data_IF_809405672177
#
_entry.id   IF_809405672177
#
_cell.length_a   1.000
_cell.length_b   1.000
_cell.length_c   1.000
_cell.angle_alpha   90.00
_cell.angle_beta   90.00
_cell.angle_gamma   90.00
#
_symmetry.space_group_name_H-M   'P 1'
#
loop_
_entity.id
_entity.type
_entity.pdbx_description
1 polymer ?
#
# COMPACT_ATOMS: atom_id res chain seq x y z
N UNK A 1 -63.36 -55.52 -76.70
CA UNK A 1 -62.30 -54.48 -76.52
C UNK A 1 -61.16 -55.42 -76.36
N UNK A 2 -60.80 -56.67 -76.00
CA UNK A 2 -59.36 -57.33 -75.82
C UNK A 2 -58.49 -57.43 -77.16
N UNK A 3 -59.45 -57.69 -78.54
CA UNK A 3 -58.86 -58.25 -79.63
C UNK A 3 -58.10 -57.29 -80.60
N UNK A 4 -57.97 -55.60 -80.16
CA UNK A 4 -57.48 -55.05 -80.87
C UNK A 4 -56.19 -54.31 -80.27
N UNK A 5 -55.74 -54.47 -79.12
CA UNK A 5 -54.57 -54.43 -78.61
C UNK A 5 -53.65 -55.45 -79.17
N UNK A 6 -53.84 -56.66 -79.08
CA UNK A 6 -53.19 -57.60 -79.31
C UNK A 6 -52.58 -57.64 -80.85
N UNK A 7 -53.69 -57.12 -81.92
CA UNK A 7 -53.19 -56.31 -83.21
C UNK A 7 -52.54 -55.41 -83.55
N UNK A 8 -53.21 -54.35 -82.43
CA UNK A 8 -51.96 -53.07 -82.40
C UNK A 8 -50.38 -53.45 -82.15
N UNK A 9 -50.16 -54.90 -80.99
CA UNK A 9 -48.72 -54.75 -80.83
C UNK A 9 -48.18 -55.21 -81.71
N UNK A 10 -48.90 -56.49 -82.37
CA UNK A 10 -48.40 -57.40 -83.29
C UNK A 10 -47.87 -56.61 -84.98
N UNK A 11 -48.65 -55.51 -85.11
CA UNK A 11 -48.63 -54.31 -86.09
C UNK A 11 -47.42 -53.66 -86.12
N UNK A 12 -47.26 -53.38 -84.94
CA UNK A 12 -46.12 -52.25 -83.99
C UNK A 12 -44.95 -53.29 -83.98
N UNK A 13 -45.09 -54.91 -83.43
CA UNK A 13 -43.75 -55.20 -83.90
C UNK A 13 -43.55 -55.44 -85.20
N UNK A 14 -44.47 -55.93 -85.97
CA UNK A 14 -44.11 -56.29 -87.47
C UNK A 14 -43.95 -55.01 -88.49
N UNK A 15 -44.02 -54.09 -88.15
CA UNK A 15 -44.06 -52.65 -88.47
C UNK A 15 -42.90 -52.52 -88.29
N UNK A 16 -42.13 -52.50 -87.08
CA UNK A 16 -40.19 -52.40 -86.33
C UNK A 16 -39.79 -53.35 -87.23
N UNK A 17 -40.49 -54.97 -87.42
CA UNK A 17 -39.68 -55.70 -88.37
C UNK A 17 -39.36 -55.36 -89.42
N UNK A 18 -40.70 -55.07 -90.71
CA UNK A 18 -40.69 -54.47 -92.14
C UNK A 18 -40.07 -53.40 -92.17
N UNK A 19 -40.32 -52.02 -91.14
CA UNK A 19 -39.41 -50.92 -91.35
C UNK A 19 -38.26 -50.67 -90.98
N UNK A 20 -37.59 -52.25 -90.21
CA UNK A 20 -36.19 -52.45 -89.97
C UNK A 20 -35.56 -53.10 -91.23
N UNK A 21 -36.39 -53.75 -91.91
CA UNK A 21 -35.33 -55.07 -92.60
C UNK A 21 -35.16 -53.67 -94.36
N UNK A 22 -36.01 -52.96 -94.57
CA UNK A 22 -36.20 -52.35 -95.60
C UNK A 22 -34.98 -50.94 -95.71
N UNK A 23 -35.14 -50.45 -94.62
CA UNK A 23 -34.43 -49.51 -93.68
C UNK A 23 -32.97 -49.81 -93.33
N UNK A 24 -32.80 -51.45 -93.54
CA UNK A 24 -31.84 -51.18 -93.20
C UNK A 24 -30.99 -51.89 -94.19
N UNK A 25 -31.31 -51.67 -95.63
CA UNK A 25 -30.75 -52.06 -97.25
C UNK A 25 -30.31 -50.64 -97.65
N UNK A 26 -31.01 -49.66 -97.34
CA UNK A 26 -30.34 -48.53 -97.92
C UNK A 26 -29.10 -47.69 -97.01
N UNK A 27 -28.09 -48.04 -97.65
CA UNK A 27 -26.42 -47.63 -97.08
C UNK A 27 -26.57 -46.18 -96.62
N UNK A 28 -27.27 -45.60 -97.14
CA UNK A 28 -27.41 -43.88 -96.49
C UNK A 28 -27.91 -43.81 -94.97
N UNK A 29 -29.13 -44.50 -94.91
CA UNK A 29 -29.52 -44.72 -93.26
C UNK A 29 -28.53 -45.63 -92.28
N UNK A 30 -27.73 -46.31 -92.93
CA UNK A 30 -26.74 -47.50 -92.50
C UNK A 30 -25.84 -46.47 -91.98
N UNK A 31 -25.25 -45.70 -93.00
CA UNK A 31 -24.32 -44.37 -92.41
C UNK A 31 -24.55 -43.81 -91.57
N UNK A 32 -25.86 -42.64 -91.61
CA UNK A 32 -26.47 -41.67 -90.67
C UNK A 32 -26.54 -42.65 -89.12
N UNK A 33 -26.71 -43.65 -88.75
CA UNK A 33 -27.41 -44.54 -87.87
C UNK A 33 -25.51 -44.50 -87.39
N UNK A 34 -24.71 -45.53 -87.78
CA UNK A 34 -23.26 -44.92 -87.42
C UNK A 34 -22.82 -44.23 -87.31
N UNK A 35 -23.06 -42.65 -88.11
CA UNK A 35 -22.46 -41.59 -87.67
C UNK A 35 -23.28 -41.03 -85.86
N UNK A 36 -24.52 -41.42 -86.14
CA UNK A 36 -25.72 -41.05 -84.54
C UNK A 36 -24.48 -41.76 -83.44
N UNK A 37 -24.53 -43.28 -84.18
CA UNK A 37 -23.91 -43.57 -83.06
C UNK A 37 -22.74 -43.67 -82.22
N UNK A 38 -21.55 -43.22 -83.43
CA UNK A 38 -20.16 -42.77 -82.93
C UNK A 38 -20.18 -41.12 -82.20
N UNK A 39 -21.49 -40.59 -82.90
CA UNK A 39 -21.95 -39.53 -82.11
C UNK A 39 -21.88 -39.34 -80.19
N UNK A 40 -22.89 -40.11 -80.27
CA UNK A 40 -23.32 -40.80 -78.85
C UNK A 40 -22.32 -41.32 -78.28
N UNK A 41 -21.50 -42.18 -78.83
CA UNK A 41 -20.40 -42.91 -77.92
C UNK A 41 -19.83 -41.37 -77.84
N UNK A 42 -19.19 -40.76 -78.37
CA UNK A 42 -18.09 -39.34 -78.20
C UNK A 42 -18.62 -38.98 -77.15
N UNK A 43 -20.49 -38.20 -76.99
CA UNK A 43 -20.82 -37.52 -75.76
C UNK A 43 -20.43 -38.05 -74.52
N UNK A 44 -20.93 -40.05 -74.73
CA UNK A 44 -20.96 -40.58 -73.65
C UNK A 44 -18.89 -40.41 -73.14
N UNK A 45 -18.26 -40.35 -73.95
CA UNK A 45 -17.04 -40.33 -73.70
C UNK A 45 -16.78 -39.17 -72.92
N UNK A 46 -16.70 -37.99 -73.52
CA UNK A 46 -16.88 -37.11 -73.24
C UNK A 46 -17.11 -36.71 -71.62
N UNK A 47 -18.59 -37.06 -71.47
CA UNK A 47 -19.11 -36.87 -70.01
C UNK A 47 -18.64 -37.43 -69.05
N UNK A 48 -17.53 -39.06 -69.52
CA UNK A 48 -17.12 -39.41 -68.15
C UNK A 48 -16.02 -39.19 -68.25
N UNK A 49 -15.16 -38.53 -69.32
CA UNK A 49 -13.88 -37.42 -68.52
C UNK A 49 -14.41 -36.33 -68.38
N UNK A 50 -15.55 -35.61 -68.27
CA UNK A 50 -15.78 -34.58 -67.27
C UNK A 50 -15.66 -35.32 -66.02
N UNK A 51 -16.46 -36.08 -65.70
CA UNK A 51 -16.99 -36.57 -64.45
C UNK A 51 -15.71 -37.07 -63.92
N UNK A 52 -14.46 -37.84 -64.47
CA UNK A 52 -13.39 -38.25 -64.34
C UNK A 52 -12.59 -36.62 -63.57
N UNK A 53 -12.82 -35.57 -64.27
CA UNK A 53 -12.00 -34.50 -63.92
C UNK A 53 -12.47 -34.04 -62.63
N UNK A 54 -13.84 -33.60 -62.65
CA UNK A 54 -14.14 -33.69 -61.88
C UNK A 54 -14.09 -34.16 -60.31
N UNK A 55 -14.22 -35.29 -60.36
CA UNK A 55 -13.57 -36.09 -59.19
C UNK A 55 -12.28 -35.97 -59.07
N UNK A 56 -11.01 -35.88 -59.75
CA UNK A 56 -9.75 -35.91 -59.37
C UNK A 56 -9.70 -34.24 -59.23
N UNK A 57 -10.40 -33.28 -59.41
CA UNK A 57 -10.29 -31.70 -58.83
C UNK A 57 -10.94 -31.83 -57.62
N UNK A 58 -11.86 -32.46 -57.13
CA UNK A 58 -12.81 -32.66 -55.99
C UNK A 58 -11.53 -33.17 -54.95
N UNK A 59 -10.90 -34.33 -55.42
CA UNK A 59 -9.26 -35.32 -54.53
C UNK A 59 -8.85 -33.72 -54.28
N UNK A 60 -8.23 -33.63 -55.46
CA UNK A 60 -7.01 -32.29 -55.33
C UNK A 60 -7.58 -31.27 -54.15
N UNK A 61 -8.53 -30.56 -54.13
CA UNK A 61 -9.28 -29.52 -52.97
C UNK A 61 -8.77 -30.22 -51.63
N UNK A 62 -9.79 -31.29 -51.24
CA UNK A 62 -9.65 -32.01 -49.89
C UNK A 62 -8.15 -32.13 -49.71
N UNK A 63 -7.26 -32.68 -50.42
CA UNK A 63 -5.60 -32.61 -50.10
C UNK A 63 -5.11 -31.53 -50.11
N UNK A 64 -5.58 -30.12 -50.59
CA UNK A 64 -4.73 -28.77 -50.77
C UNK A 64 -5.33 -28.06 -49.24
N UNK A 65 -7.06 -28.75 -48.92
CA UNK A 65 -7.46 -28.37 -47.70
C UNK A 65 -6.71 -28.91 -46.47
N UNK A 66 -6.10 -30.37 -46.52
CA UNK A 66 -6.26 -30.61 -45.39
C UNK A 66 -4.89 -30.60 -45.00
N UNK A 67 -3.88 -30.19 -46.40
CA UNK A 67 -2.79 -29.89 -46.20
C UNK A 67 -2.26 -28.07 -45.69
N UNK A 68 -3.39 -27.44 -45.80
CA UNK A 68 -3.61 -26.07 -45.72
C UNK A 68 -4.08 -26.37 -44.25
N UNK A 69 -4.98 -27.25 -43.44
CA UNK A 69 -5.44 -27.11 -42.21
C UNK A 69 -4.41 -27.34 -41.47
N UNK A 70 -3.63 -28.63 -41.50
CA UNK A 70 -2.39 -28.56 -41.17
C UNK A 70 -1.22 -27.41 -41.21
N UNK A 71 -0.55 -26.91 -42.18
CA UNK A 71 0.28 -25.56 -41.98
C UNK A 71 -0.26 -25.11 -40.94
N UNK A 72 -1.81 -24.47 -40.72
CA UNK A 72 -2.31 -23.39 -40.04
C UNK A 72 -1.99 -23.97 -38.56
N UNK A 73 -2.48 -24.87 -38.07
CA UNK A 73 -2.23 -25.74 -36.98
C UNK A 73 -0.61 -25.92 -36.76
N UNK A 74 0.27 -26.15 -37.59
CA UNK A 74 1.51 -26.08 -36.91
C UNK A 74 2.06 -24.34 -36.81
N UNK A 75 1.57 -23.66 -37.62
CA UNK A 75 2.18 -22.15 -37.35
C UNK A 75 1.64 -21.77 -36.09
N UNK A 76 0.42 -21.96 -35.47
CA UNK A 76 -0.48 -21.48 -34.50
C UNK A 76 0.77 -22.25 -33.52
N UNK A 77 0.95 -23.61 -33.37
CA UNK A 77 1.43 -23.88 -32.75
C UNK A 77 3.39 -23.66 -32.45
N UNK A 78 3.93 -23.14 -33.31
CA UNK A 78 5.55 -22.45 -33.20
C UNK A 78 4.71 -20.85 -32.51
N UNK A 79 4.00 -19.98 -32.88
CA UNK A 79 3.53 -19.27 -32.22
C UNK A 79 3.24 -19.13 -31.09
N UNK A 80 2.75 -20.42 -30.55
CA UNK A 80 2.24 -20.45 -29.21
C UNK A 80 3.52 -20.71 -28.51
N UNK A 81 4.18 -21.82 -29.15
CA UNK A 81 5.53 -22.35 -28.29
C UNK A 81 6.25 -20.64 -28.19
N UNK A 82 6.33 -20.01 -29.31
CA UNK A 82 7.47 -19.53 -29.29
C UNK A 82 7.30 -18.29 -28.08
N UNK A 83 5.82 -17.90 -27.91
CA UNK A 83 5.09 -16.88 -26.67
C UNK A 83 5.60 -17.71 -25.33
N UNK A 84 5.25 -18.81 -25.44
CA UNK A 84 5.40 -19.48 -23.78
C UNK A 84 6.90 -19.47 -23.54
N UNK A 85 7.99 -19.64 -24.81
CA UNK A 85 8.74 -19.82 -24.07
C UNK A 85 9.81 -18.40 -24.08
N UNK A 86 9.43 -17.24 -24.49
CA UNK A 86 9.82 -15.61 -24.35
C UNK A 86 9.37 -15.16 -23.22
N UNK A 87 7.44 -15.92 -22.42
CA UNK A 87 7.31 -15.91 -21.51
C UNK A 87 8.47 -16.49 -19.70
N UNK A 88 8.58 -18.35 -20.63
CA UNK A 88 9.40 -18.54 -19.82
C UNK A 88 11.15 -18.14 -19.31
N UNK A 89 11.35 -17.33 -20.37
CA UNK A 89 12.91 -16.67 -20.03
C UNK A 89 12.77 -15.57 -19.42
N UNK A 90 11.45 -14.46 -19.72
CA UNK A 90 10.89 -13.37 -19.03
C UNK A 90 11.23 -13.38 -17.60
N UNK A 91 10.43 -15.05 -16.80
CA UNK A 91 10.07 -15.24 -15.60
C UNK A 91 11.58 -16.07 -15.01
N UNK A 92 12.30 -16.94 -15.89
CA UNK A 92 13.86 -16.73 -15.56
C UNK A 92 14.27 -15.43 -14.93
N UNK A 93 14.93 -14.66 -15.87
CA UNK A 93 15.59 -13.30 -15.32
C UNK A 93 14.72 -12.61 -14.61
N UNK A 94 13.23 -12.86 -14.27
CA UNK A 94 12.63 -11.89 -13.28
C UNK A 94 13.65 -12.82 -11.96
N UNK A 95 13.46 -13.89 -11.39
CA UNK A 95 13.76 -14.96 -10.63
C UNK A 95 15.27 -14.56 -10.22
N UNK A 96 15.92 -14.66 -11.29
CA UNK A 96 17.76 -14.64 -11.02
C UNK A 96 17.49 -12.96 -10.41
N UNK A 97 17.07 -12.17 -11.04
CA UNK A 97 17.25 -10.62 -10.70
C UNK A 97 16.45 -10.65 -9.22
N UNK A 98 15.30 -11.29 -8.61
CA UNK A 98 14.99 -11.18 -7.53
C UNK A 98 16.25 -12.08 -6.43
N UNK A 99 16.49 -13.10 -7.07
CA UNK A 99 17.67 -13.81 -6.51
C UNK A 99 18.83 -12.75 -6.04
N UNK A 100 19.14 -11.82 -7.19
CA UNK A 100 20.63 -11.43 -6.90
C UNK A 100 19.83 -9.87 -6.36
N UNK A 101 18.97 -9.73 -5.84
CA UNK A 101 18.31 -8.39 -5.41
C UNK A 101 18.13 -8.53 -3.75
N UNK A 102 17.50 -10.32 -3.26
CA UNK A 102 17.92 -10.98 -2.35
C UNK A 102 19.33 -10.89 -1.94
N UNK A 103 20.53 -11.60 -2.29
CA UNK A 103 21.63 -11.72 -2.10
C UNK A 103 22.27 -9.96 -1.79
N UNK A 104 22.14 -9.57 -2.57
CA UNK A 104 21.89 -7.74 -2.25
C UNK A 104 21.68 -7.12 -0.94
N UNK A 105 20.24 -7.60 -1.17
CA UNK A 105 19.74 -7.31 0.38
C UNK A 105 20.27 -7.49 1.77
N UNK A 106 19.84 -8.86 1.59
CA UNK A 106 21.27 -10.04 2.80
C UNK A 106 22.65 -9.70 2.94
N UNK A 107 23.47 -8.86 1.83
CA UNK A 107 24.77 -7.83 2.16
C UNK A 107 24.67 -6.86 2.28
N UNK A 108 23.68 -5.75 2.30
CA UNK A 108 23.15 -4.39 2.35
C UNK A 108 22.12 -4.16 3.16
N UNK A 109 21.71 -5.14 3.90
CA UNK A 109 21.65 -5.07 5.70
C UNK A 109 22.37 -4.96 6.38
N UNK A 110 23.82 -5.31 5.96
CA UNK A 110 25.11 -5.18 7.01
C UNK A 110 25.60 -3.01 6.61
N UNK A 111 25.51 -2.68 5.63
CA UNK A 111 26.22 -1.68 5.79
C UNK A 111 25.26 -0.61 4.81
N UNK A 112 24.25 0.01 5.36
CA UNK A 112 24.25 1.66 5.25
C UNK A 112 23.24 2.28 5.84
N UNK A 113 22.73 1.97 7.44
CA UNK A 113 22.98 3.19 7.99
C UNK A 113 24.06 4.31 7.99
N UNK A 114 24.50 5.03 6.84
CA UNK A 114 25.62 6.39 7.13
C UNK A 114 24.84 7.06 7.59
N UNK A 115 25.03 7.58 8.85
CA UNK A 115 24.79 8.27 9.93
C UNK A 115 25.08 9.74 9.49
N UNK A 116 24.60 10.01 8.92
CA UNK A 116 24.83 11.36 8.60
C UNK A 116 25.01 12.54 9.41
N UNK A 117 24.26 12.60 10.46
CA UNK A 117 24.42 13.23 11.80
C UNK A 117 24.34 12.61 13.02
N UNK A 118 25.65 11.46 13.55
CA UNK A 118 25.22 11.09 15.03
C UNK A 118 24.15 12.09 15.93
N UNK A 119 23.22 11.20 16.57
CA UNK A 119 22.29 11.80 17.68
C UNK A 119 22.72 12.66 18.62
N UNK A 120 22.71 13.96 18.06
CA UNK A 120 23.04 14.92 18.45
C UNK A 120 22.43 15.01 20.00
N UNK A 121 22.74 14.89 21.38
CA UNK A 121 22.59 15.35 22.33
C UNK A 121 21.97 16.54 22.53
N UNK A 122 20.37 16.71 22.30
CA UNK A 122 19.67 18.53 22.62
C UNK A 122 20.52 18.91 23.15
N UNK A 123 21.13 20.12 22.59
CA UNK A 123 21.44 21.19 23.75
C UNK A 123 20.81 21.98 24.62
N UNK A 124 19.98 21.65 25.15
CA UNK A 124 18.99 22.48 25.71
C UNK A 124 17.80 21.32 25.98
N UNK A 125 17.92 21.06 27.15
CA UNK A 125 17.21 19.95 28.50
C UNK A 125 15.75 19.98 27.84
N UNK A 126 15.56 19.06 27.08
CA UNK A 126 13.93 19.23 26.66
C UNK A 126 12.81 18.78 27.73
N UNK A 127 13.07 18.74 28.94
CA UNK A 127 12.11 18.90 30.06
C UNK A 127 12.33 19.95 30.77
N UNK A 128 11.25 20.38 31.33
CA UNK A 128 10.30 21.77 31.60
C UNK A 128 11.39 22.83 32.13
N UNK A 129 11.66 23.86 31.90
CA UNK A 129 12.53 25.12 31.87
C UNK A 129 12.24 25.28 33.37
N UNK A 130 13.71 24.69 33.98
CA UNK A 130 13.87 24.92 35.31
C UNK A 130 14.11 25.45 36.26
N UNK A 131 14.16 27.08 35.83
CA UNK A 131 13.71 28.11 36.56
C UNK A 131 12.30 28.24 36.51
N UNK A 132 11.38 27.74 35.78
CA UNK A 132 9.73 28.18 36.35
C UNK A 132 9.58 27.13 37.23
N UNK A 133 9.99 25.70 37.26
CA UNK A 133 9.98 24.53 38.90
C UNK A 133 10.52 25.09 39.63
N UNK A 134 11.63 25.57 39.90
CA UNK A 134 12.21 26.12 41.07
C UNK A 134 11.04 27.35 41.88
N UNK A 135 10.57 28.11 40.84
CA UNK A 135 9.98 28.99 41.37
C UNK A 135 8.40 28.85 41.50
N UNK A 136 8.21 27.77 40.70
CA UNK A 136 6.36 27.41 41.35
C UNK A 136 6.65 26.07 42.89
N UNK A 137 8.00 25.38 42.84
CA UNK A 137 8.35 24.96 44.24
C UNK A 137 8.42 25.95 45.52
N UNK A 138 8.74 27.02 45.58
CA UNK A 138 9.02 27.87 46.33
C UNK A 138 7.96 28.70 46.97
N UNK A 139 6.96 29.20 45.86
CA UNK A 139 5.78 29.21 45.66
C UNK A 139 5.00 28.54 46.79
N UNK A 140 5.13 27.14 45.88
CA UNK A 140 3.56 26.13 46.76
C UNK A 140 4.11 25.87 48.28
N UNK A 141 5.86 25.66 48.58
CA UNK A 141 6.15 25.58 49.51
C UNK A 141 5.67 26.34 50.68
N UNK A 142 5.72 27.93 50.44
CA UNK A 142 5.85 29.48 51.74
C UNK A 142 3.63 28.99 50.98
N UNK A 143 3.18 29.02 50.19
CA UNK A 143 1.15 28.94 50.12
C UNK A 143 1.18 27.60 51.60
N UNK A 144 2.19 26.65 51.12
CA UNK A 144 1.87 25.23 51.89
C UNK A 144 1.84 25.70 53.62
N UNK A 145 3.08 25.97 53.78
CA UNK A 145 3.61 26.32 55.04
C UNK A 145 2.73 27.58 55.44
N UNK A 146 1.99 28.31 55.15
CA UNK A 146 1.46 29.30 54.91
C UNK A 146 -0.22 28.91 55.90
N UNK A 147 -0.66 28.43 55.08
CA UNK A 147 -1.84 27.72 54.89
C UNK A 147 -1.87 26.54 56.47
N UNK A 148 -0.67 26.03 56.50
CA UNK A 148 -0.39 24.90 57.44
C UNK A 148 0.02 25.81 59.05
N UNK A 149 0.63 26.58 58.82
CA UNK A 149 0.36 27.62 60.04
C UNK A 149 -1.15 28.44 60.49
N UNK A 150 -1.91 28.83 59.49
CA UNK A 150 -3.15 29.16 59.49
C UNK A 150 -3.82 28.19 60.09
N UNK A 151 -4.06 26.64 59.44
CA UNK A 151 -5.02 25.64 60.04
C UNK A 151 -4.37 25.86 61.62
N UNK A 152 -3.15 25.40 61.79
CA UNK A 152 -2.81 25.52 63.37
C UNK A 152 -3.20 26.71 63.98
N UNK A 153 -3.48 27.58 63.62
CA UNK A 153 -3.74 28.98 64.17
C UNK A 153 -5.68 28.49 64.70
N UNK A 154 -6.31 28.30 63.52
CA UNK A 154 -7.65 27.87 63.62
C UNK A 154 -7.89 26.59 64.65
N UNK A 155 -7.65 25.74 65.03
CA UNK A 155 -7.32 24.85 65.98
C UNK A 155 -7.15 25.47 67.20
N UNK A 156 -6.04 26.39 67.50
CA UNK A 156 -5.64 27.00 68.80
C UNK A 156 -6.23 28.84 68.96
N UNK A 157 -7.47 29.14 68.88
CA UNK A 157 -7.60 30.44 68.87
C UNK A 157 -7.19 31.02 70.15
N UNK A 158 -6.63 31.57 70.31
CA UNK A 158 -5.23 32.34 71.22
C UNK A 158 -5.96 33.90 71.66
N UNK A 159 -7.00 34.16 72.21
CA UNK A 159 -7.80 35.55 72.77
C UNK A 159 -6.44 36.39 72.60
N UNK A 160 -6.01 37.47 71.83
CA UNK A 160 -4.67 38.24 72.55
C UNK A 160 -5.72 39.87 72.98
N UNK A 161 -6.72 39.92 73.11
CA UNK A 161 -6.97 41.06 73.70
C UNK A 161 -8.46 40.85 74.41
N UNK A 162 -8.34 42.07 75.57
CA UNK A 162 -9.65 41.78 76.78
C UNK A 162 -11.04 41.75 75.62
N UNK A 163 -10.86 42.49 74.89
CA UNK A 163 -12.32 42.74 73.99
C UNK A 163 -12.78 41.47 73.17
N UNK A 164 -11.79 40.69 72.65
CA UNK A 164 -12.49 39.55 72.25
C UNK A 164 -13.06 38.69 73.25
N UNK A 165 -12.24 38.96 74.06
CA UNK A 165 -12.92 37.81 75.08
C UNK A 165 -14.07 38.61 75.72
N UNK A 166 -14.14 39.33 75.54
CA UNK A 166 -15.73 39.89 76.10
C UNK A 166 -16.76 39.51 75.50
N UNK A 167 -16.39 39.54 74.06
CA UNK A 167 -17.21 39.16 72.90
C UNK A 167 -18.03 37.87 72.81
N UNK A 168 -16.50 36.92 73.02
CA UNK A 168 -16.64 35.10 72.86
C UNK A 168 -17.21 34.89 74.51
N UNK A 169 -17.01 35.66 75.25
CA UNK A 169 -17.90 35.37 76.57
C UNK A 169 -19.04 36.02 77.13
N UNK A 170 -19.08 36.82 76.42
CA UNK A 170 -20.78 37.89 77.02
C UNK A 170 -20.72 38.39 77.88
N UNK A 171 -19.17 38.48 79.08
CA UNK A 171 -19.45 38.88 80.32
C UNK A 171 -18.35 40.33 80.39
N UNK A 172 -18.88 41.45 81.47
CA UNK A 172 -18.00 42.58 81.45
C UNK A 172 -16.78 41.88 81.93
N UNK A 173 -15.35 42.29 81.12
CA UNK A 173 -13.97 42.21 81.97
C UNK A 173 -13.50 43.10 82.65
N UNK A 174 -13.75 42.79 84.21
CA UNK A 174 -13.53 43.77 85.77
C UNK A 174 -12.10 44.64 85.41
N UNK A 175 -11.01 43.53 84.62
CA UNK A 175 -9.37 44.66 84.99
C UNK A 175 -8.93 43.70 83.76
N UNK A 176 -8.11 44.81 82.98
CA UNK A 176 -6.94 43.55 82.06
C UNK A 176 -5.47 43.80 83.12
N UNK A 177 -5.04 42.45 83.65
CA UNK A 177 -3.62 42.02 84.10
C UNK A 177 -2.59 42.96 83.15
N UNK A 178 -2.15 43.50 82.61
CA UNK A 178 -0.99 43.80 82.00
C UNK A 178 0.00 43.30 82.60
N UNK A 179 1.03 41.62 82.41
CA UNK A 179 2.06 41.42 82.02
C UNK A 179 3.15 41.68 81.56
N UNK A 180 3.80 42.98 82.04
CA UNK A 180 4.96 43.82 81.13
C UNK A 180 5.87 42.30 81.32
N UNK A 181 6.29 41.00 80.91
CA UNK A 181 7.85 40.77 81.14
C UNK A 181 8.33 40.94 79.79
N UNK A 182 9.34 41.94 80.96
CA UNK A 182 10.47 42.65 80.02
C UNK A 182 11.31 41.87 79.55
N UNK A 183 11.24 40.29 79.68
CA UNK A 183 12.17 39.14 79.27
C UNK A 183 11.52 38.40 78.65
N UNK A 184 10.24 38.15 78.38
CA UNK A 184 10.17 37.45 77.28
C UNK A 184 9.90 37.93 75.45
N UNK A 185 10.68 38.98 75.72
CA UNK A 185 10.95 39.70 74.35
C UNK A 185 12.60 39.23 74.01
N UNK A 186 13.50 39.24 75.25
CA UNK A 186 14.75 38.26 75.08
C UNK A 186 14.90 37.34 74.89
N UNK A 187 14.04 36.38 75.29
CA UNK A 187 13.78 34.95 75.34
C UNK A 187 13.34 34.56 73.91
N UNK A 188 12.76 35.20 73.45
CA UNK A 188 12.18 34.99 71.85
C UNK A 188 12.87 35.30 70.92
N UNK A 189 14.36 36.47 71.25
CA UNK A 189 15.24 36.64 70.31
C UNK A 189 15.55 35.43 69.62
N UNK A 190 16.49 33.94 70.19
CA UNK A 190 16.85 33.35 69.80
C UNK A 190 15.49 32.32 68.66
N UNK A 191 13.89 32.27 69.01
CA UNK A 191 13.28 31.80 68.03
C UNK A 191 13.06 32.80 66.86
N UNK A 192 12.80 33.78 67.15
CA UNK A 192 13.01 35.11 65.92
C UNK A 192 13.86 35.14 65.31
N UNK A 193 15.38 35.05 65.51
CA UNK A 193 16.34 34.61 65.14
C UNK A 193 17.24 33.66 64.44
N UNK A 194 16.33 32.61 64.96
CA UNK A 194 16.28 31.01 63.64
C UNK A 194 15.35 31.30 63.22
N UNK A 195 14.19 31.66 63.17
CA UNK A 195 13.27 31.45 62.21
C UNK A 195 13.77 32.94 60.73
N UNK A 196 14.34 34.25 61.13
CA UNK A 196 15.00 35.22 60.35
C UNK A 196 15.76 34.13 59.69
N UNK A 197 17.39 33.63 60.26
CA UNK A 197 18.09 32.90 59.39
C UNK A 197 17.73 31.70 58.50
N UNK A 198 16.31 31.12 58.99
CA UNK A 198 16.54 29.94 58.50
C UNK A 198 15.71 30.58 56.70
N UNK A 199 15.12 31.47 57.03
CA UNK A 199 14.13 32.69 55.70
C UNK A 199 15.37 33.13 55.14
N UNK A 200 16.23 33.69 55.68
CA UNK A 200 17.61 34.44 54.61
C UNK A 200 18.43 33.13 54.41
N UNK A 201 18.40 32.04 54.88
CA UNK A 201 19.27 30.74 54.36
C UNK A 201 17.94 30.34 53.15
N UNK A 202 16.87 30.29 53.24
CA UNK A 202 16.32 29.82 52.14
C UNK A 202 16.10 30.63 50.94
N UNK A 203 15.87 31.94 51.17
CA UNK A 203 16.33 33.28 49.88
C UNK A 203 17.96 32.86 49.30
N UNK A 204 18.80 32.70 50.39
CA UNK A 204 19.91 33.13 49.93
C UNK A 204 20.41 31.27 48.75
N UNK A 205 19.84 29.73 49.20
CA UNK A 205 20.24 28.62 48.17
C UNK A 205 18.89 28.90 47.00
N UNK A 206 18.06 30.00 46.97
CA UNK A 206 17.04 29.88 46.20
C UNK A 206 17.74 30.80 44.94
N UNK A 207 18.82 32.12 45.16
CA UNK A 207 19.18 32.80 44.30
C UNK A 207 20.37 31.72 43.99
N UNK A 208 20.88 31.47 44.96
CA UNK A 208 22.48 30.48 44.59
C UNK A 208 21.78 29.46 43.21
N UNK A 209 21.05 28.40 43.26
CA UNK A 209 20.44 27.79 42.29
C UNK A 209 19.99 28.76 41.00
N UNK A 210 19.69 29.74 41.33
CA UNK A 210 18.99 30.76 40.11
C UNK A 210 20.63 31.18 39.34
N UNK A 211 21.11 31.65 40.40
CA UNK A 211 22.84 32.08 39.36
C UNK A 211 23.62 30.71 38.56
N UNK A 212 23.64 29.64 39.30
CA UNK A 212 24.01 28.33 39.05
C UNK A 212 23.42 28.10 37.52
N UNK A 213 22.33 27.90 37.34
CA UNK A 213 21.03 27.88 36.77
C UNK A 213 21.86 28.59 35.44
N UNK A 214 21.62 29.88 35.46
CA UNK A 214 22.17 31.61 34.50
C UNK A 214 23.12 31.18 33.83
N UNK A 215 24.41 30.55 34.90
CA UNK A 215 25.76 30.02 34.54
C UNK A 215 25.74 28.84 33.27
N UNK A 216 24.70 27.91 33.67
CA UNK A 216 25.17 26.78 32.92
C UNK A 216 24.24 27.20 31.42
N UNK A 217 23.20 27.98 31.37
CA UNK A 217 22.65 28.48 30.32
C UNK A 217 23.68 29.38 29.58
N UNK A 218 24.38 30.07 29.97
CA UNK A 218 25.31 30.79 29.47
C UNK A 218 26.36 30.23 28.87
N UNK A 219 26.97 28.90 29.58
CA UNK A 219 28.42 28.13 29.10
C UNK A 219 28.07 27.49 27.81
N UNK A 220 26.50 27.12 27.61
CA UNK A 220 26.48 26.46 26.05
C UNK A 220 27.13 27.25 24.66
N UNK A 221 27.12 28.74 24.89
CA UNK A 221 27.17 29.08 24.02
C UNK A 221 28.39 30.46 23.29
N UNK A 222 29.29 29.98 24.61
CA UNK A 222 30.80 30.69 24.57
C UNK A 222 31.49 29.54 23.11
N UNK A 223 31.69 28.33 22.67
CA UNK A 223 32.98 27.94 22.21
C UNK A 223 32.71 28.40 20.24
N UNK A 224 31.82 28.82 20.07
CA UNK A 224 31.44 29.24 18.44
C UNK A 224 32.13 30.52 18.35
N UNK A 225 32.43 31.32 19.41
CA UNK A 225 33.08 32.63 19.07
C UNK A 225 34.27 32.47 18.81
N UNK A 226 35.46 31.10 19.35
CA UNK A 226 36.98 31.30 19.24
C UNK A 226 37.39 30.85 17.64
N UNK A 227 36.94 30.24 17.38
CA UNK A 227 37.08 29.58 15.75
C UNK A 227 36.92 30.79 14.73
N UNK A 228 35.81 31.29 14.53
CA UNK A 228 35.91 32.28 13.82
C UNK A 228 36.82 33.48 13.53
N UNK A 229 37.62 33.66 14.42
CA UNK A 229 38.91 34.37 14.28
C UNK A 229 40.21 33.95 14.46
N UNK A 230 40.23 32.47 13.99
CA UNK A 230 41.73 31.83 13.63
C UNK A 230 41.17 31.38 12.12
N UNK A 231 40.25 31.32 11.64
CA UNK A 231 40.38 31.10 10.20
C UNK A 231 39.88 32.40 9.50
N UNK A 232 40.58 33.50 9.93
CA UNK A 232 41.17 34.90 9.16
C UNK A 232 42.34 35.57 8.92
N UNK A 233 43.23 34.50 9.75
CA UNK A 233 44.16 34.99 9.27
C UNK A 233 45.37 33.77 9.06
#
# INVERSE_FOLDING_TARGET
MAKNKHVEEQLNKKARHVLGKNMMENKYIQDLKMALNRAEAKVGSLQTKISFTEQQIKTLREELNTRLTVETEMQNLNRDYDSIHTNYKTLLERREQAALSQSVDNESIALKFRIAEPPNKPLKPSSPNRLILSTIVLFSGLALGFSFAFGLFYIKPTFMTTGQLREAIGLPVLGSVSFNSNNSILNNKQHVMLFTAISSGLLITYVGIMIFEFMRVKQVNIPNLLHSVYDRL
#
